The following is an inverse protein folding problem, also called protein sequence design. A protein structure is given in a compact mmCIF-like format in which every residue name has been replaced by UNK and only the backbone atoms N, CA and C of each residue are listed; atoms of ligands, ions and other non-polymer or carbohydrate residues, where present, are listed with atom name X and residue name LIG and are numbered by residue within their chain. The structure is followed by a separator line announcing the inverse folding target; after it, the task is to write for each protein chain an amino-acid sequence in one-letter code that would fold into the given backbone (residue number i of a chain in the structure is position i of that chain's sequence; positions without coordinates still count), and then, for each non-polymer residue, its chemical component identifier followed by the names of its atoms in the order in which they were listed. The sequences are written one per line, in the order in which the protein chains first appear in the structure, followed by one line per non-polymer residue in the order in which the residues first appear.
data_IF_839856525457
#
_entry.id   IF_839856525457
#
_cell.length_a   1.000
_cell.length_b   1.000
_cell.length_c   1.000
_cell.angle_alpha   90.00
_cell.angle_beta   90.00
_cell.angle_gamma   90.00
#
_symmetry.space_group_name_H-M   'P 1'
#
loop_
_entity.id
_entity.type
_entity.pdbx_description
1 polymer ?
2 non-polymer ?
3 non-polymer ?
4 water ?
#
# COMPACT_ATOMS: atom_id res chain seq x y z
N UNK A 1 -23.29 -15.01 12.98
CA UNK A 1 -22.47 -14.88 11.75
C UNK A 1 -22.72 -13.55 11.00
N UNK A 2 -22.97 -12.47 11.76
CA UNK A 2 -23.05 -11.10 11.23
C UNK A 2 -21.83 -10.69 10.41
N UNK A 3 -20.61 -10.96 10.93
CA UNK A 3 -19.44 -10.67 10.10
C UNK A 3 -19.40 -11.55 8.85
N UNK A 4 -19.88 -12.79 8.95
CA UNK A 4 -19.92 -13.66 7.77
C UNK A 4 -20.87 -13.14 6.70
N UNK A 5 -21.99 -12.57 7.17
CA UNK A 5 -22.96 -11.96 6.25
C UNK A 5 -22.40 -10.71 5.61
N UNK A 6 -21.60 -9.95 6.35
CA UNK A 6 -20.94 -8.78 5.78
C UNK A 6 -19.87 -9.19 4.76
N UNK A 7 -19.10 -10.23 5.07
CA UNK A 7 -18.12 -10.81 4.13
C UNK A 7 -18.78 -11.16 2.78
N UNK A 8 -19.91 -11.86 2.83
CA UNK A 8 -20.67 -12.25 1.61
C UNK A 8 -21.00 -11.05 0.76
N UNK A 9 -21.51 -9.98 1.39
CA UNK A 9 -21.88 -8.74 0.67
C UNK A 9 -20.68 -8.05 0.03
N UNK A 10 -19.56 -7.98 0.76
CA UNK A 10 -18.34 -7.40 0.24
C UNK A 10 -17.75 -8.29 -0.88
N UNK A 11 -17.74 -9.60 -0.68
CA UNK A 11 -17.26 -10.55 -1.72
C UNK A 11 -18.11 -10.43 -2.97
N UNK A 12 -19.43 -10.25 -2.79
CA UNK A 12 -20.32 -10.00 -3.94
C UNK A 12 -19.97 -8.72 -4.70
N UNK A 13 -19.76 -7.61 -3.99
CA UNK A 13 -19.41 -6.35 -4.60
C UNK A 13 -18.07 -6.49 -5.37
N UNK A 14 -17.09 -7.11 -4.72
CA UNK A 14 -15.77 -7.28 -5.35
C UNK A 14 -15.86 -8.19 -6.58
N UNK A 15 -16.71 -9.20 -6.51
CA UNK A 15 -16.90 -10.08 -7.67
C UNK A 15 -17.54 -9.38 -8.88
N UNK A 16 -18.49 -8.50 -8.61
CA UNK A 16 -19.17 -7.72 -9.65
C UNK A 16 -18.17 -6.71 -10.23
N UNK A 17 -17.29 -6.20 -9.39
CA UNK A 17 -16.27 -5.26 -9.87
C UNK A 17 -15.28 -5.97 -10.79
N UNK A 18 -14.88 -7.17 -10.40
CA UNK A 18 -14.05 -8.04 -11.22
C UNK A 18 -14.72 -8.31 -12.60
N UNK A 19 -16.01 -8.64 -12.60
CA UNK A 19 -16.72 -8.90 -13.87
C UNK A 19 -16.71 -7.67 -14.80
N UNK A 20 -16.66 -6.48 -14.21
CA UNK A 20 -16.78 -5.24 -14.95
C UNK A 20 -15.46 -4.57 -15.24
N UNK A 21 -14.36 -5.10 -14.68
CA UNK A 21 -13.04 -4.52 -14.96
C UNK A 21 -12.68 -4.62 -16.45
N UNK A 22 -11.90 -3.67 -16.92
CA UNK A 22 -11.38 -3.65 -18.28
C UNK A 22 -10.51 -4.91 -18.56
N UNK A 23 -10.40 -5.26 -19.85
CA UNK A 23 -9.64 -6.46 -20.29
C UNK A 23 -8.21 -6.51 -19.75
N UNK A 24 -7.60 -5.35 -19.58
CA UNK A 24 -6.23 -5.23 -19.09
C UNK A 24 -6.06 -5.79 -17.67
N UNK A 25 -7.16 -5.82 -16.92
CA UNK A 25 -7.15 -6.37 -15.57
C UNK A 25 -7.65 -7.82 -15.53
N UNK A 26 -7.71 -8.46 -16.70
CA UNK A 26 -8.13 -9.84 -16.78
C UNK A 26 -7.11 -10.70 -17.57
N UNK A 27 -7.17 -12.02 -17.34
CA UNK A 27 -6.38 -12.97 -18.11
C UNK A 27 -7.01 -14.34 -18.08
N UNK A 28 -6.82 -15.09 -19.16
CA UNK A 28 -7.26 -16.48 -19.20
C UNK A 28 -6.12 -17.45 -18.84
N UNK A 29 -4.91 -16.93 -18.64
CA UNK A 29 -3.74 -17.75 -18.38
C UNK A 29 -3.79 -18.27 -16.96
N UNK A 30 -3.30 -19.48 -16.77
CA UNK A 30 -3.11 -20.03 -15.45
C UNK A 30 -1.62 -19.85 -15.14
N UNK A 31 -1.36 -18.92 -14.23
CA UNK A 31 -0.01 -18.48 -13.93
C UNK A 31 0.60 -19.36 -12.87
N UNK A 32 1.97 -19.40 -12.81
CA UNK A 32 2.67 -20.28 -11.89
C UNK A 32 2.26 -20.01 -10.43
N UNK A 33 2.07 -21.07 -9.64
CA UNK A 33 1.74 -20.90 -8.22
C UNK A 33 2.94 -20.41 -7.42
N UNK A 34 2.65 -19.45 -6.55
CA UNK A 34 3.63 -18.88 -5.65
C UNK A 34 3.08 -18.95 -4.22
N UNK A 35 3.96 -18.91 -3.24
CA UNK A 35 3.53 -18.81 -1.83
C UNK A 35 4.31 -17.67 -1.19
N UNK A 36 3.62 -16.56 -0.91
CA UNK A 36 4.20 -15.43 -0.18
C UNK A 36 3.47 -15.26 1.16
N UNK A 37 3.94 -14.34 2.00
CA UNK A 37 3.32 -14.15 3.31
C UNK A 37 1.79 -13.95 3.26
N UNK A 38 1.13 -14.43 4.29
CA UNK A 38 -0.34 -14.58 4.27
C UNK A 38 -1.13 -13.39 3.75
N UNK A 39 -0.84 -12.17 4.25
CA UNK A 39 -1.67 -11.01 3.95
C UNK A 39 -1.64 -10.72 2.44
N UNK A 40 -0.44 -10.73 1.88
CA UNK A 40 -0.27 -10.54 0.45
C UNK A 40 -0.87 -11.71 -0.34
N UNK A 41 -0.61 -12.96 0.08
CA UNK A 41 -1.11 -14.16 -0.62
C UNK A 41 -2.63 -14.05 -0.80
N UNK A 42 -3.32 -13.72 0.28
CA UNK A 42 -4.78 -13.60 0.28
C UNK A 42 -5.28 -12.38 -0.48
N UNK A 43 -4.68 -11.21 -0.27
CA UNK A 43 -5.15 -10.00 -0.91
C UNK A 43 -4.97 -10.06 -2.44
N UNK A 44 -3.86 -10.67 -2.86
CA UNK A 44 -3.64 -11.02 -4.27
C UNK A 44 -4.78 -11.78 -4.89
N UNK A 45 -5.22 -12.86 -4.24
CA UNK A 45 -6.26 -13.74 -4.77
C UNK A 45 -7.58 -12.99 -4.85
N UNK A 46 -7.84 -12.17 -3.83
CA UNK A 46 -9.10 -11.41 -3.70
C UNK A 46 -9.24 -10.28 -4.72
N UNK A 47 -8.17 -9.50 -4.90
CA UNK A 47 -8.27 -8.34 -5.79
C UNK A 47 -8.07 -8.68 -7.27
N UNK A 48 -7.19 -9.63 -7.53
CA UNK A 48 -6.75 -9.99 -8.88
C UNK A 48 -6.78 -11.50 -9.11
N UNK A 49 -7.97 -12.09 -8.96
CA UNK A 49 -8.11 -13.53 -8.99
C UNK A 49 -7.56 -14.21 -10.28
N UNK A 50 -7.64 -13.55 -11.42
CA UNK A 50 -7.19 -14.17 -12.69
C UNK A 50 -5.68 -14.48 -12.65
N UNK A 51 -4.95 -13.74 -11.82
CA UNK A 51 -3.50 -13.80 -11.82
C UNK A 51 -2.97 -14.73 -10.75
N UNK A 52 -3.83 -15.13 -9.81
CA UNK A 52 -3.37 -15.93 -8.67
C UNK A 52 -4.24 -17.13 -8.34
N UNK A 53 -5.37 -17.25 -9.04
CA UNK A 53 -6.19 -18.48 -9.14
C UNK A 53 -5.96 -18.86 -10.62
N UNK A 54 -5.94 -20.12 -11.09
CA UNK A 54 -6.85 -21.24 -10.86
C UNK A 54 -8.18 -20.96 -11.62
N UNK A 55 -8.13 -20.56 -12.91
CA UNK A 55 -9.34 -20.10 -13.66
C UNK A 55 -10.62 -20.89 -13.38
N UNK A 56 -10.47 -22.21 -13.22
CA UNK A 56 -11.59 -23.09 -12.91
C UNK A 56 -12.24 -22.72 -11.58
N UNK A 57 -11.45 -22.11 -10.69
CA UNK A 57 -11.85 -21.83 -9.31
C UNK A 57 -12.49 -20.45 -9.12
N UNK A 58 -12.37 -19.58 -10.12
CA UNK A 58 -12.76 -18.15 -9.99
C UNK A 58 -14.28 -17.90 -10.04
N UNK A 59 -14.86 -17.73 -8.85
CA UNK A 59 -16.30 -17.58 -8.62
C UNK A 59 -16.52 -16.59 -7.47
N UNK A 60 -17.77 -16.17 -7.23
CA UNK A 60 -18.06 -15.34 -6.05
C UNK A 60 -17.73 -16.12 -4.77
N UNK A 61 -18.15 -17.38 -4.73
CA UNK A 61 -17.97 -18.25 -3.56
C UNK A 61 -16.48 -18.47 -3.25
N UNK A 62 -15.62 -18.46 -4.26
CA UNK A 62 -14.20 -18.63 -3.92
C UNK A 62 -13.60 -17.31 -3.40
N UNK A 63 -14.00 -16.17 -3.98
CA UNK A 63 -13.61 -14.86 -3.45
C UNK A 63 -14.00 -14.75 -1.97
N UNK A 64 -15.24 -15.14 -1.65
CA UNK A 64 -15.76 -15.16 -0.28
C UNK A 64 -14.91 -16.04 0.66
N UNK A 65 -14.53 -17.22 0.18
CA UNK A 65 -13.76 -18.18 0.96
C UNK A 65 -12.38 -17.62 1.33
N UNK A 66 -11.69 -17.00 0.36
CA UNK A 66 -10.36 -16.43 0.59
C UNK A 66 -10.49 -15.21 1.46
N UNK A 67 -11.56 -14.45 1.24
CA UNK A 67 -11.79 -13.27 2.08
C UNK A 67 -12.02 -13.68 3.54
N UNK A 68 -12.78 -14.77 3.75
CA UNK A 68 -13.00 -15.31 5.11
C UNK A 68 -11.66 -15.74 5.74
N UNK A 69 -10.83 -16.42 4.97
CA UNK A 69 -9.49 -16.82 5.47
C UNK A 69 -8.67 -15.61 5.93
N UNK A 70 -8.70 -14.56 5.12
CA UNK A 70 -7.96 -13.34 5.42
C UNK A 70 -8.52 -12.65 6.67
N UNK A 71 -9.86 -12.56 6.74
CA UNK A 71 -10.51 -11.95 7.87
C UNK A 71 -10.21 -12.68 9.18
N UNK A 72 -10.27 -14.01 9.17
CA UNK A 72 -10.01 -14.77 10.39
C UNK A 72 -8.58 -14.52 10.85
N UNK A 73 -7.66 -14.50 9.87
CA UNK A 73 -6.23 -14.30 10.13
C UNK A 73 -5.97 -12.94 10.78
N UNK A 74 -6.50 -11.87 10.17
CA UNK A 74 -6.25 -10.52 10.68
C UNK A 74 -7.01 -10.32 11.98
N UNK A 75 -8.20 -10.91 12.09
CA UNK A 75 -8.94 -10.77 13.35
C UNK A 75 -8.18 -11.42 14.50
N UNK A 76 -7.62 -12.60 14.27
CA UNK A 76 -6.82 -13.28 15.29
C UNK A 76 -5.58 -12.46 15.72
N UNK A 77 -4.85 -11.93 14.74
CA UNK A 77 -3.69 -11.10 15.05
C UNK A 77 -4.00 -9.80 15.77
N UNK A 78 -5.04 -9.08 15.33
CA UNK A 78 -5.42 -7.83 16.01
C UNK A 78 -5.91 -8.19 17.42
N UNK A 79 -6.59 -9.31 17.59
CA UNK A 79 -7.07 -9.74 18.94
C UNK A 79 -5.88 -9.99 19.86
N UNK A 80 -4.89 -10.71 19.33
CA UNK A 80 -3.65 -11.01 20.07
C UNK A 80 -2.97 -9.75 20.61
N UNK A 81 -2.84 -8.70 19.81
CA UNK A 81 -2.20 -7.48 20.29
C UNK A 81 -3.12 -6.52 21.05
N UNK A 82 -4.42 -6.71 20.93
CA UNK A 82 -5.39 -5.75 21.47
C UNK A 82 -6.47 -6.52 22.22
N UNK A 83 -7.68 -6.53 21.68
CA UNK A 83 -8.77 -7.32 22.28
C UNK A 83 -9.81 -7.74 21.22
N UNK A 84 -10.70 -8.68 21.58
CA UNK A 84 -11.63 -9.27 20.60
C UNK A 84 -12.58 -8.24 20.00
N UNK A 85 -13.15 -7.38 20.85
CA UNK A 85 -14.08 -6.36 20.37
C UNK A 85 -13.40 -5.35 19.42
N UNK A 86 -12.21 -4.87 19.79
CA UNK A 86 -11.48 -3.92 18.96
C UNK A 86 -11.12 -4.55 17.62
N UNK A 87 -10.76 -5.83 17.65
CA UNK A 87 -10.42 -6.60 16.46
C UNK A 87 -11.63 -6.75 15.51
N UNK A 88 -12.80 -7.08 16.07
CA UNK A 88 -14.05 -7.11 15.29
C UNK A 88 -14.31 -5.80 14.56
N UNK A 89 -14.27 -4.69 15.29
CA UNK A 89 -14.46 -3.34 14.74
C UNK A 89 -13.50 -2.98 13.61
N UNK A 90 -12.22 -3.23 13.87
CA UNK A 90 -11.19 -2.92 12.89
C UNK A 90 -11.37 -3.75 11.62
N UNK A 91 -11.75 -5.02 11.77
CA UNK A 91 -11.88 -5.89 10.61
C UNK A 91 -13.12 -5.53 9.82
N UNK A 92 -14.18 -5.15 10.53
CA UNK A 92 -15.37 -4.64 9.82
C UNK A 92 -15.01 -3.36 9.05
N UNK A 93 -14.12 -2.54 9.61
CA UNK A 93 -13.60 -1.38 8.89
C UNK A 93 -12.79 -1.74 7.64
N UNK A 94 -11.92 -2.75 7.74
CA UNK A 94 -11.22 -3.26 6.52
C UNK A 94 -12.23 -3.71 5.44
N UNK A 95 -13.14 -4.60 5.83
CA UNK A 95 -14.16 -5.11 4.90
C UNK A 95 -14.92 -4.00 4.18
N UNK A 96 -15.36 -3.01 4.94
CA UNK A 96 -16.08 -1.87 4.35
C UNK A 96 -15.28 -1.11 3.28
N UNK A 97 -13.96 -1.00 3.50
CA UNK A 97 -13.10 -0.24 2.60
C UNK A 97 -12.58 -1.06 1.41
N UNK A 98 -12.80 -2.36 1.38
CA UNK A 98 -12.13 -3.14 0.31
C UNK A 98 -12.57 -2.72 -1.11
N UNK A 99 -13.87 -2.42 -1.32
CA UNK A 99 -14.22 -2.00 -2.69
C UNK A 99 -13.50 -0.72 -3.10
N UNK A 100 -13.39 0.26 -2.20
CA UNK A 100 -12.68 1.50 -2.56
C UNK A 100 -11.19 1.22 -2.78
N UNK A 101 -10.62 0.34 -1.96
CA UNK A 101 -9.19 -0.01 -2.13
C UNK A 101 -8.95 -0.69 -3.46
N UNK A 102 -9.88 -1.56 -3.85
CA UNK A 102 -9.79 -2.19 -5.18
C UNK A 102 -9.72 -1.11 -6.29
N UNK A 103 -10.59 -0.09 -6.21
CA UNK A 103 -10.61 0.96 -7.20
C UNK A 103 -9.28 1.70 -7.18
N UNK A 104 -8.75 1.97 -5.99
CA UNK A 104 -7.50 2.67 -5.91
C UNK A 104 -6.34 1.87 -6.49
N UNK A 105 -6.29 0.59 -6.16
CA UNK A 105 -5.19 -0.29 -6.66
C UNK A 105 -5.21 -0.36 -8.20
N UNK A 106 -6.39 -0.27 -8.82
CA UNK A 106 -6.43 -0.17 -10.28
C UNK A 106 -5.70 1.08 -10.77
N UNK A 107 -5.91 2.21 -10.11
CA UNK A 107 -5.20 3.47 -10.45
C UNK A 107 -3.68 3.35 -10.22
N UNK A 108 -3.31 2.63 -9.18
CA UNK A 108 -1.90 2.39 -8.90
C UNK A 108 -1.23 1.58 -10.03
N UNK A 109 -1.94 0.59 -10.54
CA UNK A 109 -1.43 -0.21 -11.68
C UNK A 109 -1.28 0.62 -12.95
N UNK A 110 -2.29 1.43 -13.22
CA UNK A 110 -2.25 2.45 -14.28
C UNK A 110 -1.02 3.34 -14.21
N UNK A 111 -0.72 3.87 -13.02
CA UNK A 111 0.41 4.74 -12.85
C UNK A 111 1.71 3.96 -13.00
N UNK A 112 1.74 2.72 -12.50
CA UNK A 112 2.94 1.88 -12.67
C UNK A 112 3.24 1.65 -14.18
N UNK A 113 2.24 1.20 -14.93
CA UNK A 113 2.48 0.97 -16.37
C UNK A 113 2.89 2.28 -17.04
N UNK A 114 2.18 3.34 -16.69
CA UNK A 114 2.41 4.62 -17.33
C UNK A 114 3.80 5.16 -17.03
N UNK A 115 4.32 4.85 -15.84
CA UNK A 115 5.59 5.43 -15.43
C UNK A 115 6.81 4.55 -15.69
N UNK A 116 6.59 3.37 -16.29
CA UNK A 116 7.70 2.42 -16.44
C UNK A 116 7.87 1.83 -17.85
N UNK A 117 8.87 2.32 -18.60
CA UNK A 117 9.14 1.85 -19.96
C UNK A 117 9.42 0.36 -20.00
N UNK A 118 9.85 -0.25 -18.89
CA UNK A 118 10.17 -1.68 -18.90
C UNK A 118 8.95 -2.59 -18.68
N UNK A 119 7.78 -2.03 -18.38
CA UNK A 119 6.59 -2.85 -18.12
C UNK A 119 5.88 -3.24 -19.43
N UNK A 120 5.71 -4.55 -19.67
CA UNK A 120 5.08 -4.99 -20.93
C UNK A 120 3.56 -4.98 -20.87
N UNK A 121 3.00 -5.09 -19.67
CA UNK A 121 1.54 -5.07 -19.49
C UNK A 121 1.20 -5.11 -18.02
N UNK A 122 -0.06 -4.85 -17.69
CA UNK A 122 -0.43 -4.88 -16.28
C UNK A 122 -0.21 -6.24 -15.60
N UNK A 123 -0.38 -7.34 -16.33
CA UNK A 123 -0.21 -8.66 -15.73
C UNK A 123 1.15 -8.81 -15.03
N UNK A 124 2.21 -8.23 -15.59
CA UNK A 124 3.52 -8.47 -14.95
C UNK A 124 3.60 -7.64 -13.68
N UNK A 125 2.98 -6.47 -13.69
CA UNK A 125 3.01 -5.57 -12.55
C UNK A 125 2.23 -6.22 -11.41
N UNK A 126 1.02 -6.66 -11.70
CA UNK A 126 0.21 -7.43 -10.75
C UNK A 126 0.96 -8.65 -10.19
N UNK A 127 1.58 -9.45 -11.08
CA UNK A 127 2.21 -10.71 -10.68
C UNK A 127 3.47 -10.51 -9.83
N UNK A 128 4.30 -9.49 -10.13
CA UNK A 128 5.61 -9.44 -9.47
C UNK A 128 6.26 -8.04 -9.18
N UNK A 129 5.63 -6.92 -9.54
CA UNK A 129 6.26 -5.63 -9.25
C UNK A 129 6.20 -5.44 -7.74
N UNK A 130 7.36 -5.17 -7.10
CA UNK A 130 7.43 -5.12 -5.63
C UNK A 130 6.78 -3.86 -5.07
N UNK A 131 6.92 -2.73 -5.78
CA UNK A 131 6.20 -1.51 -5.38
C UNK A 131 4.69 -1.80 -5.29
N UNK A 132 4.19 -2.59 -6.23
CA UNK A 132 2.72 -2.88 -6.24
C UNK A 132 2.36 -3.87 -5.13
N UNK A 133 3.19 -4.89 -4.91
CA UNK A 133 2.93 -5.79 -3.78
C UNK A 133 2.86 -5.02 -2.48
N UNK A 134 3.78 -4.07 -2.30
CA UNK A 134 3.86 -3.28 -1.06
C UNK A 134 2.56 -2.46 -0.87
N UNK A 135 2.11 -1.85 -1.97
CA UNK A 135 0.96 -0.98 -1.95
C UNK A 135 -0.31 -1.73 -1.64
N UNK A 136 -0.43 -2.96 -2.13
CA UNK A 136 -1.60 -3.78 -1.82
C UNK A 136 -1.77 -3.93 -0.32
N UNK A 137 -0.68 -4.29 0.34
CA UNK A 137 -0.75 -4.57 1.76
C UNK A 137 -0.84 -3.25 2.52
N UNK A 138 -0.10 -2.24 2.08
CA UNK A 138 -0.18 -0.92 2.68
C UNK A 138 -1.64 -0.42 2.78
N UNK A 139 -2.40 -0.50 1.67
CA UNK A 139 -3.75 0.11 1.69
C UNK A 139 -4.66 -0.54 2.73
N UNK A 140 -4.42 -1.82 3.02
CA UNK A 140 -5.18 -2.53 4.05
C UNK A 140 -4.64 -2.20 5.45
N UNK A 141 -3.30 -2.31 5.63
CA UNK A 141 -2.68 -1.84 6.91
C UNK A 141 -3.05 -0.42 7.35
N UNK A 142 -3.22 0.48 6.40
CA UNK A 142 -3.61 1.84 6.71
C UNK A 142 -5.05 1.90 7.30
N UNK A 143 -5.94 1.00 6.86
CA UNK A 143 -7.32 1.00 7.45
C UNK A 143 -7.26 0.60 8.96
N UNK A 144 -6.44 -0.40 9.25
CA UNK A 144 -6.12 -0.76 10.62
C UNK A 144 -5.60 0.42 11.43
N UNK A 145 -4.65 1.17 10.87
CA UNK A 145 -4.08 2.31 11.57
C UNK A 145 -5.18 3.38 11.81
N UNK A 146 -6.01 3.59 10.80
CA UNK A 146 -7.12 4.52 10.93
C UNK A 146 -8.15 4.10 12.01
N UNK A 147 -8.24 2.81 12.29
CA UNK A 147 -9.11 2.33 13.36
C UNK A 147 -8.52 2.56 14.74
N UNK A 148 -7.26 3.03 14.79
CA UNK A 148 -6.52 3.25 16.03
C UNK A 148 -5.54 2.14 16.40
N UNK A 149 -5.32 1.19 15.49
CA UNK A 149 -4.49 0.02 15.82
C UNK A 149 -3.03 0.40 15.57
N UNK A 150 -2.12 -0.07 16.44
CA UNK A 150 -0.76 0.43 16.37
C UNK A 150 0.31 -0.66 16.36
N UNK A 151 -0.11 -1.90 16.49
CA UNK A 151 0.84 -3.03 16.61
C UNK A 151 0.80 -3.96 15.40
N UNK A 152 -0.29 -4.70 15.22
CA UNK A 152 -0.34 -5.64 14.09
C UNK A 152 -0.16 -4.96 12.71
N UNK A 153 -0.72 -3.76 12.53
CA UNK A 153 -0.56 -3.07 11.24
C UNK A 153 0.92 -2.80 10.94
N UNK A 154 1.71 -2.53 11.97
CA UNK A 154 3.15 -2.41 11.76
C UNK A 154 3.81 -3.76 11.44
N UNK A 155 3.39 -4.82 12.14
CA UNK A 155 3.93 -6.15 11.84
C UNK A 155 3.59 -6.55 10.40
N UNK A 156 2.37 -6.23 9.94
CA UNK A 156 2.02 -6.53 8.53
C UNK A 156 2.99 -5.84 7.55
N UNK A 157 3.28 -4.57 7.83
CA UNK A 157 4.16 -3.80 6.96
C UNK A 157 5.63 -4.24 7.09
N UNK A 158 5.99 -4.79 8.25
CA UNK A 158 7.31 -5.41 8.36
C UNK A 158 7.47 -6.67 7.49
N UNK A 159 6.39 -7.43 7.29
CA UNK A 159 6.40 -8.47 6.27
C UNK A 159 6.70 -7.89 4.86
N UNK A 160 6.01 -6.81 4.51
CA UNK A 160 6.29 -6.09 3.24
C UNK A 160 7.76 -5.64 3.19
N UNK A 161 8.25 -5.06 4.29
CA UNK A 161 9.61 -4.62 4.41
C UNK A 161 10.62 -5.76 4.13
N UNK A 162 10.37 -6.94 4.70
CA UNK A 162 11.31 -8.07 4.50
C UNK A 162 11.28 -8.52 3.06
N UNK A 163 10.07 -8.64 2.55
CA UNK A 163 9.84 -9.15 1.18
C UNK A 163 10.33 -8.23 0.05
N UNK A 164 10.24 -6.92 0.24
CA UNK A 164 10.51 -5.95 -0.83
C UNK A 164 11.55 -4.90 -0.54
N UNK A 165 11.96 -4.79 0.73
CA UNK A 165 12.86 -3.76 1.21
C UNK A 165 12.27 -2.36 1.14
N UNK A 166 10.95 -2.30 1.05
CA UNK A 166 10.22 -1.04 0.99
C UNK A 166 9.52 -0.93 2.34
N UNK A 167 9.72 0.22 2.97
CA UNK A 167 9.43 0.44 4.38
C UNK A 167 8.38 1.53 4.45
N UNK A 168 7.10 1.14 4.48
CA UNK A 168 6.02 2.11 4.59
C UNK A 168 5.30 1.94 5.91
N UNK A 169 5.30 2.98 6.75
CA UNK A 169 4.57 2.91 8.02
C UNK A 169 3.08 2.91 7.73
N UNK A 170 2.31 2.07 8.43
CA UNK A 170 0.88 1.97 8.16
C UNK A 170 0.11 3.28 8.37
N UNK A 171 0.66 4.21 9.16
CA UNK A 171 0.07 5.54 9.30
C UNK A 171 0.24 6.52 8.14
N UNK A 172 1.22 6.30 7.27
CA UNK A 172 1.33 7.10 6.04
C UNK A 172 -0.01 7.20 5.30
N UNK A 173 -0.26 8.37 4.73
CA UNK A 173 -1.49 8.62 3.99
C UNK A 173 -1.10 8.82 2.52
N UNK A 174 -1.55 7.91 1.66
CA UNK A 174 -1.15 7.98 0.23
C UNK A 174 -2.36 7.89 -0.70
N UNK A 175 -2.48 8.86 -1.63
CA UNK A 175 -3.56 8.89 -2.59
C UNK A 175 -3.31 7.88 -3.73
N UNK A 176 -4.24 7.82 -4.71
CA UNK A 176 -4.10 6.91 -5.87
C UNK A 176 -3.07 7.26 -6.93
N UNK A 177 -3.06 6.46 -7.98
CA UNK A 177 -2.06 6.54 -9.04
C UNK A 177 -0.69 6.63 -8.43
N UNK A 178 -0.44 5.76 -7.44
CA UNK A 178 0.83 5.75 -6.74
C UNK A 178 1.75 4.70 -7.35
N UNK A 179 3.02 5.05 -7.51
CA UNK A 179 4.00 4.11 -8.07
C UNK A 179 5.35 4.29 -7.40
N UNK A 180 5.85 3.18 -6.84
CA UNK A 180 7.27 3.04 -6.43
C UNK A 180 7.92 2.10 -7.46
N UNK A 181 8.91 2.62 -8.17
CA UNK A 181 9.72 1.85 -9.10
C UNK A 181 10.99 1.41 -8.43
N UNK A 182 11.26 0.11 -8.56
CA UNK A 182 12.49 -0.56 -8.03
C UNK A 182 12.33 -0.75 -6.51
N UNK A 183 12.41 0.34 -5.75
CA UNK A 183 11.76 0.39 -4.45
C UNK A 183 12.70 0.09 -3.30
N UNK A 184 13.79 -0.65 -3.54
CA UNK A 184 14.69 -0.98 -2.40
C UNK A 184 15.14 0.29 -1.71
N UNK A 185 14.95 0.37 -0.40
CA UNK A 185 15.46 1.49 0.34
C UNK A 185 14.46 2.61 0.51
N UNK A 186 13.26 2.46 -0.10
CA UNK A 186 12.23 3.50 0.10
C UNK A 186 11.77 3.48 1.55
N UNK A 187 11.70 4.65 2.19
CA UNK A 187 11.17 4.72 3.55
C UNK A 187 10.11 5.82 3.57
N UNK A 188 8.90 5.49 4.04
CA UNK A 188 7.83 6.48 4.11
C UNK A 188 7.24 6.45 5.53
N UNK A 189 7.33 7.57 6.24
CA UNK A 189 7.04 7.61 7.66
C UNK A 189 5.58 7.68 8.09
N UNK A 190 5.38 7.37 9.37
CA UNK A 190 4.10 7.37 10.05
C UNK A 190 3.19 8.56 9.74
N UNK A 191 3.78 9.74 9.62
CA UNK A 191 2.98 10.93 9.42
C UNK A 191 3.14 11.55 8.06
N UNK A 192 3.78 10.82 7.16
CA UNK A 192 3.87 11.26 5.76
C UNK A 192 2.49 11.40 5.09
N UNK A 193 2.34 12.41 4.23
CA UNK A 193 1.11 12.55 3.43
C UNK A 193 1.53 12.70 2.01
N UNK A 194 0.98 11.85 1.14
CA UNK A 194 1.40 11.86 -0.25
C UNK A 194 0.13 11.98 -1.14
N UNK A 195 0.18 12.93 -2.06
CA UNK A 195 -0.96 13.20 -2.94
C UNK A 195 -1.02 12.23 -4.11
N UNK A 196 -1.77 12.62 -5.15
CA UNK A 196 -2.06 11.75 -6.29
C UNK A 196 -0.88 11.75 -7.27
N UNK A 197 -0.74 10.65 -8.02
CA UNK A 197 0.31 10.58 -9.06
C UNK A 197 1.69 10.90 -8.47
N UNK A 198 2.02 10.24 -7.35
CA UNK A 198 3.38 10.30 -6.87
C UNK A 198 4.20 9.16 -7.46
N UNK A 199 5.37 9.50 -8.00
CA UNK A 199 6.29 8.52 -8.53
C UNK A 199 7.58 8.55 -7.73
N UNK A 200 7.92 7.43 -7.11
CA UNK A 200 9.08 7.39 -6.20
C UNK A 200 10.03 6.28 -6.63
N UNK A 201 11.34 6.57 -6.61
CA UNK A 201 12.36 5.61 -6.93
C UNK A 201 13.05 4.97 -5.74
N UNK A 202 13.92 4.02 -6.04
CA UNK A 202 14.73 3.34 -5.04
C UNK A 202 15.45 4.33 -4.10
N UNK A 203 15.66 3.94 -2.85
CA UNK A 203 16.44 4.73 -1.89
C UNK A 203 15.89 6.11 -1.59
N UNK A 204 14.60 6.33 -1.81
CA UNK A 204 13.96 7.59 -1.43
C UNK A 204 13.44 7.51 0.02
N UNK A 205 13.70 8.55 0.80
CA UNK A 205 13.10 8.66 2.14
C UNK A 205 12.15 9.85 2.15
N UNK A 206 10.93 9.63 2.64
CA UNK A 206 10.00 10.72 2.99
C UNK A 206 9.83 10.49 4.48
N UNK A 207 10.67 11.12 5.27
CA UNK A 207 10.87 10.61 6.62
C UNK A 207 11.37 11.67 7.56
N UNK A 208 12.13 11.22 8.57
CA UNK A 208 12.71 12.12 9.55
C UNK A 208 13.96 11.43 10.11
N UNK A 209 14.85 12.26 10.63
CA UNK A 209 16.01 11.80 11.39
C UNK A 209 15.99 12.46 12.75
N UNK A 210 16.49 11.79 13.79
CA UNK A 210 16.48 12.40 15.11
C UNK A 210 17.87 12.32 15.74
N UNK A 211 18.57 13.44 15.72
CA UNK A 211 19.86 13.58 16.40
C UNK A 211 19.71 13.47 17.91
N UNK A 212 20.56 12.65 18.52
CA UNK A 212 20.48 12.37 19.96
C UNK A 212 20.58 13.61 20.83
N UNK A 213 19.79 13.64 21.88
CA UNK A 213 19.64 14.84 22.66
C UNK A 213 20.30 14.85 24.02
N UNK A 214 20.67 13.69 24.56
CA UNK A 214 21.29 13.64 25.91
C UNK A 214 22.03 12.36 26.33
N UNK A 215 21.32 11.23 26.48
CA UNK A 215 19.97 11.04 25.93
C UNK A 215 18.79 11.15 26.88
N UNK A 216 17.69 11.66 26.33
CA UNK A 216 16.34 11.58 26.91
C UNK A 216 15.57 10.54 26.10
N UNK A 217 14.25 10.59 26.15
CA UNK A 217 13.37 9.68 25.41
C UNK A 217 12.47 10.54 24.51
N UNK A 218 12.66 10.39 23.20
CA UNK A 218 12.07 11.31 22.23
C UNK A 218 10.56 11.31 22.36
N UNK A 219 9.95 12.47 22.16
CA UNK A 219 8.50 12.64 22.19
C UNK A 219 7.86 11.63 21.26
N UNK A 220 6.74 11.04 21.68
CA UNK A 220 6.06 10.09 20.82
C UNK A 220 5.26 10.83 19.78
N UNK A 221 5.24 10.26 18.57
CA UNK A 221 4.35 10.71 17.50
C UNK A 221 4.50 12.16 17.07
N UNK A 222 3.36 12.80 16.77
CA UNK A 222 3.25 14.14 16.18
C UNK A 222 3.66 14.18 14.72
N UNK A 223 3.08 15.12 13.99
CA UNK A 223 3.40 15.33 12.58
C UNK A 223 4.86 15.76 12.42
N UNK A 224 5.62 14.92 11.71
CA UNK A 224 7.05 15.08 11.70
C UNK A 224 7.69 14.59 10.40
N UNK A 225 6.88 14.14 9.45
CA UNK A 225 7.37 13.68 8.13
C UNK A 225 6.77 14.55 7.01
N UNK A 226 7.30 14.47 5.79
CA UNK A 226 6.85 15.50 4.83
C UNK A 226 5.40 15.34 4.32
N UNK A 227 4.85 16.43 3.78
CA UNK A 227 3.57 16.34 3.07
C UNK A 227 3.89 16.67 1.63
N UNK A 228 3.47 15.82 0.71
CA UNK A 228 3.85 15.87 -0.71
C UNK A 228 2.54 16.05 -1.49
N UNK A 229 2.53 16.99 -2.44
CA UNK A 229 1.33 17.29 -3.21
C UNK A 229 1.13 16.31 -4.34
N UNK A 230 0.53 16.77 -5.45
CA UNK A 230 0.20 15.91 -6.56
C UNK A 230 1.24 16.01 -7.67
N UNK A 231 1.31 14.99 -8.51
CA UNK A 231 2.25 14.93 -9.63
C UNK A 231 3.70 15.23 -9.26
N UNK A 232 4.16 14.58 -8.19
CA UNK A 232 5.51 14.77 -7.69
C UNK A 232 6.31 13.53 -8.04
N UNK A 233 7.51 13.75 -8.56
CA UNK A 233 8.48 12.66 -8.86
C UNK A 233 9.71 12.84 -8.00
N UNK A 234 10.06 11.78 -7.26
CA UNK A 234 11.18 11.87 -6.36
C UNK A 234 12.29 10.90 -6.80
N UNK A 235 13.41 11.49 -7.23
CA UNK A 235 14.51 10.74 -7.84
C UNK A 235 15.27 9.82 -6.91
N UNK A 236 15.94 8.86 -7.50
CA UNK A 236 16.75 7.85 -6.79
C UNK A 236 17.64 8.48 -5.70
N UNK A 237 17.47 8.05 -4.44
CA UNK A 237 18.42 8.49 -3.40
C UNK A 237 18.08 9.76 -2.65
N UNK A 238 17.04 10.45 -3.12
CA UNK A 238 16.60 11.69 -2.49
C UNK A 238 16.12 11.44 -1.05
N UNK A 239 16.55 12.30 -0.13
CA UNK A 239 16.17 12.21 1.28
C UNK A 239 15.38 13.46 1.63
N UNK A 240 14.07 13.29 1.79
CA UNK A 240 13.16 14.38 2.12
C UNK A 240 12.71 14.22 3.58
N UNK A 241 13.15 15.14 4.44
CA UNK A 241 13.08 14.93 5.88
C UNK A 241 12.38 16.06 6.63
N UNK A 242 11.56 15.67 7.60
CA UNK A 242 10.99 16.64 8.53
C UNK A 242 9.56 16.97 8.18
N UNK A 243 8.98 17.82 9.02
CA UNK A 243 7.62 18.25 8.79
C UNK A 243 7.69 19.42 7.81
N UNK A 244 7.90 19.11 6.53
CA UNK A 244 8.03 20.10 5.46
C UNK A 244 6.98 19.81 4.39
N UNK A 245 6.66 20.80 3.55
CA UNK A 245 5.69 20.60 2.46
C UNK A 245 6.40 20.70 1.12
N UNK A 246 6.23 19.68 0.30
CA UNK A 246 6.63 19.74 -1.09
C UNK A 246 5.34 19.95 -1.91
N UNK A 247 5.36 20.95 -2.79
CA UNK A 247 4.16 21.31 -3.54
C UNK A 247 3.83 20.35 -4.67
N UNK A 248 2.79 20.66 -5.42
CA UNK A 248 2.44 19.88 -6.59
C UNK A 248 3.38 20.15 -7.76
N UNK A 249 3.47 19.18 -8.69
CA UNK A 249 4.29 19.30 -9.88
C UNK A 249 5.76 19.63 -9.57
N UNK A 250 6.33 18.89 -8.61
CA UNK A 250 7.73 19.10 -8.23
C UNK A 250 8.48 17.87 -8.73
N UNK A 251 9.67 18.11 -9.27
CA UNK A 251 10.62 17.03 -9.63
C UNK A 251 11.85 17.14 -8.74
N UNK A 252 12.14 16.09 -7.98
CA UNK A 252 13.34 16.07 -7.13
C UNK A 252 14.42 15.19 -7.77
N UNK A 253 15.64 15.75 -7.89
CA UNK A 253 16.83 15.03 -8.43
C UNK A 253 17.54 13.99 -7.56
N UNK A 254 18.35 13.14 -8.22
CA UNK A 254 19.06 12.06 -7.51
C UNK A 254 19.89 12.57 -6.33
N UNK A 255 19.85 11.85 -5.22
CA UNK A 255 20.72 12.09 -4.08
C UNK A 255 20.47 13.42 -3.35
N UNK A 256 19.38 14.10 -3.69
CA UNK A 256 19.08 15.39 -3.04
C UNK A 256 18.78 15.27 -1.55
N UNK A 257 19.24 16.22 -0.76
CA UNK A 257 18.92 16.28 0.65
C UNK A 257 17.96 17.45 0.86
N UNK A 258 16.68 17.15 1.08
CA UNK A 258 15.62 18.17 1.16
C UNK A 258 15.12 18.30 2.60
N UNK A 259 15.31 19.47 3.19
CA UNK A 259 14.85 19.69 4.58
C UNK A 259 14.09 20.99 4.79
N UNK A 260 13.68 21.58 3.68
CA UNK A 260 12.78 22.74 3.77
C UNK A 260 11.71 22.65 2.71
N UNK A 261 10.68 23.49 2.87
CA UNK A 261 9.57 23.53 1.91
C UNK A 261 10.07 23.69 0.47
N UNK A 262 9.39 23.03 -0.45
CA UNK A 262 9.67 23.16 -1.87
C UNK A 262 8.37 23.56 -2.55
N UNK A 263 8.37 24.72 -3.20
CA UNK A 263 7.14 25.22 -3.81
C UNK A 263 6.78 24.46 -5.07
N UNK A 264 5.50 24.50 -5.41
CA UNK A 264 4.95 23.83 -6.58
C UNK A 264 5.66 24.24 -7.87
N UNK A 265 5.56 23.36 -8.87
CA UNK A 265 6.00 23.64 -10.24
C UNK A 265 7.47 24.03 -10.35
N UNK A 266 8.35 23.24 -9.77
CA UNK A 266 9.78 23.46 -9.93
C UNK A 266 10.59 22.15 -9.87
N UNK A 267 11.83 22.24 -10.36
CA UNK A 267 12.78 21.13 -10.38
C UNK A 267 13.98 21.40 -9.48
N UNK A 268 14.23 20.47 -8.56
CA UNK A 268 15.35 20.57 -7.62
C UNK A 268 16.45 19.59 -8.05
N UNK A 269 17.65 20.15 -8.15
CA UNK A 269 18.87 19.42 -8.52
C UNK A 269 20.01 20.25 -7.91
N UNK A 270 21.24 19.74 -8.00
CA UNK A 270 22.42 20.54 -7.61
C UNK A 270 23.53 20.41 -8.65
X LIG B 1 11.25 6.08 12.84
X LIG B 1 11.47 7.56 13.05
X LIG B 1 10.13 8.31 13.09
X LIG B 1 10.11 9.52 13.14
X LIG B 1 12.33 8.08 11.90
X LIG B 1 11.37 8.01 10.45
X LIG B 1 9.05 7.73 13.06
X LIG C 1 21.43 5.68 -0.94
X LIG C 1 20.81 6.29 -2.12
X LIG C 1 20.83 4.38 -0.72
X LIG C 1 22.86 5.52 -1.15
X LIG C 1 21.18 6.52 0.23
#
# INVERSE_FOLDING_TARGET
ASMDNYIYSIAHQLYEMYLQDEDAFHSKRDYPHKKVFTELQKLRKIFFPDFFMKHQKITESHIASELTKLVDYIKDSVTAYNDELFAHQCVMAILEKLPSIKRTLKTDLIAAYAGDPAAPGLSLIIRCYPGFQAVIVYRIAHVLYECGERYYCREMMESVHSYTSIDIHPGASIKGHFFIDHGVGVVIGETAIIGEWCRIYQSVTLGAMHFQEEGGVIKRGTKRHPTVGDYVTIGTGAKVLGNIIVGSHVRIGANCWIDRDVDSNQTVYISEHPTHFVKPCTTKGMKNDTEIIAIIPSSPLANSPSILEHHHHHH
CYS N CA C O CB SG OXT
SO4 S O1 O2 O3 O4
#
